data_IF_712431551073
#
_entry.id   IF_712431551073
#
_cell.length_a   1.000
_cell.length_b   1.000
_cell.length_c   1.000
_cell.angle_alpha   90.00
_cell.angle_beta   90.00
_cell.angle_gamma   90.00
#
_symmetry.space_group_name_H-M   'P 1'
#
loop_
_entity.id
_entity.type
_entity.pdbx_description
1 polymer ?
#
# COMPACT_ATOMS: atom_id res chain seq x y z
N UNK A 1 -2.65 20.03 -5.34
CA UNK A 1 -2.68 18.86 -5.94
C UNK A 1 -2.65 17.62 -5.34
N UNK A 2 -4.05 17.23 -5.46
CA UNK A 2 -4.42 15.64 -4.80
C UNK A 2 -4.09 14.51 -6.20
N UNK A 3 -2.90 13.55 -6.17
CA UNK A 3 -2.99 12.10 -6.83
C UNK A 3 -3.64 10.97 -6.03
N UNK A 4 -4.71 10.70 -6.55
CA UNK A 4 -5.22 9.28 -6.14
C UNK A 4 -4.62 7.96 -6.73
N UNK A 5 -4.56 7.21 -6.19
CA UNK A 5 -3.90 6.48 -6.96
C UNK A 5 -4.29 4.73 -6.24
N UNK A 6 -4.64 3.94 -7.51
CA UNK A 6 -4.96 2.60 -6.86
C UNK A 6 -3.78 2.15 -8.13
N UNK A 7 -2.71 1.01 -7.73
CA UNK A 7 -2.15 0.46 -8.22
C UNK A 7 -2.00 -1.27 -8.47
N UNK A 8 -1.82 -1.75 -9.04
CA UNK A 8 -2.03 -2.93 -9.73
C UNK A 8 -1.90 -3.98 -8.35
N UNK A 9 -3.16 -4.82 -8.09
CA UNK A 9 -3.18 -5.80 -7.18
C UNK A 9 -2.38 -6.79 -7.06
N UNK A 10 -2.20 -7.64 -5.89
CA UNK A 10 -1.29 -9.12 -5.85
C UNK A 10 -1.84 -10.05 -6.71
N UNK A 11 -3.11 -10.05 -7.19
CA UNK A 11 -3.85 -10.95 -7.56
C UNK A 11 -3.79 -12.67 -6.90
N UNK A 12 -3.91 -12.17 -5.50
CA UNK A 12 -3.89 -13.25 -4.33
C UNK A 12 -5.37 -13.68 -4.17
N UNK A 13 -5.77 -14.86 -4.54
CA UNK A 13 -7.21 -14.97 -4.61
C UNK A 13 -7.77 -15.77 -3.13
N UNK A 14 -8.82 -15.94 -3.00
CA UNK A 14 -8.82 -16.32 -1.97
C UNK A 14 -8.97 -17.48 -1.20
N UNK A 15 -8.14 -18.96 -2.68
CA UNK A 15 -7.89 -19.91 -2.59
C UNK A 15 -6.40 -19.60 -1.87
N UNK A 16 -5.67 -18.66 -2.89
CA UNK A 16 -4.20 -18.39 -2.39
C UNK A 16 -3.87 -18.21 -0.76
N UNK A 17 -5.13 -17.34 0.08
CA UNK A 17 -4.90 -16.40 0.98
C UNK A 17 -5.03 -17.63 1.97
N UNK A 18 -6.21 -18.70 1.51
CA UNK A 18 -6.74 -19.79 2.56
C UNK A 18 -4.90 -20.67 2.55
N UNK A 19 -4.49 -21.00 1.25
CA UNK A 19 -3.34 -21.58 1.20
C UNK A 19 -2.19 -20.92 2.24
N UNK A 20 -1.75 -19.75 1.78
CA UNK A 20 -0.91 -18.89 2.70
C UNK A 20 -1.16 -18.75 4.61
N UNK A 21 -2.28 -18.80 4.99
CA UNK A 21 -2.95 -17.89 5.86
C UNK A 21 -3.13 -20.13 6.92
N UNK A 22 -3.40 -20.89 6.58
CA UNK A 22 -3.38 -22.26 7.05
C UNK A 22 -2.66 -23.56 7.05
N UNK A 23 -1.56 -22.69 5.83
CA UNK A 23 -0.63 -24.49 5.81
C UNK A 23 -1.38 -25.46 5.73
N UNK A 24 -2.21 -25.64 4.47
CA UNK A 24 -3.25 -26.74 5.08
C UNK A 24 -2.47 -28.26 4.21
N UNK A 25 -2.01 -29.29 4.25
CA UNK A 25 -1.70 -30.47 4.15
C UNK A 25 -2.03 -30.68 2.58
N UNK A 26 -1.42 -30.31 1.38
CA UNK A 26 -1.69 -30.72 0.34
C UNK A 26 -0.70 -31.74 0.27
N UNK A 27 -0.40 -32.79 -1.05
CA UNK A 27 0.82 -33.57 -1.38
C UNK A 27 1.98 -32.81 -1.99
N UNK A 28 2.55 -33.10 -1.26
CA UNK A 28 4.03 -32.35 -0.97
C UNK A 28 4.33 -31.83 -2.57
N UNK A 29 4.18 -32.44 -4.15
CA UNK A 29 4.05 -31.85 -5.35
C UNK A 29 3.27 -30.69 -5.66
N UNK A 30 2.01 -31.30 -5.17
CA UNK A 30 0.92 -29.88 -5.50
C UNK A 30 1.15 -28.37 -4.48
N UNK A 31 1.72 -28.89 -3.19
CA UNK A 31 2.40 -28.01 -2.52
C UNK A 31 3.30 -27.13 -3.02
N UNK A 32 4.44 -27.55 -3.81
CA UNK A 32 5.34 -26.91 -4.21
C UNK A 32 4.73 -26.14 -5.91
N UNK A 33 4.24 -27.13 -6.28
CA UNK A 33 3.08 -26.00 -7.62
C UNK A 33 2.94 -24.98 -7.66
N UNK A 34 1.96 -25.10 -6.22
CA UNK A 34 1.18 -24.07 -5.78
C UNK A 34 1.92 -23.25 -5.23
N UNK A 35 2.67 -22.99 -4.48
CA UNK A 35 3.64 -22.11 -3.80
C UNK A 35 4.59 -21.01 -5.01
N UNK A 36 5.22 -22.37 -5.78
CA UNK A 36 5.55 -21.40 -7.36
C UNK A 36 4.64 -20.44 -8.08
N UNK A 37 2.89 -21.07 -8.07
CA UNK A 37 2.15 -20.20 -8.95
C UNK A 37 2.22 -18.88 -8.44
N UNK A 38 2.09 -19.09 -6.97
CA UNK A 38 1.43 -17.41 -5.93
C UNK A 38 2.92 -16.81 -6.10
N UNK A 39 4.11 -17.58 -6.09
CA UNK A 39 5.31 -16.75 -6.40
C UNK A 39 5.24 -16.28 -7.49
N UNK A 40 4.59 -16.71 -8.91
CA UNK A 40 4.77 -15.94 -9.87
C UNK A 40 4.01 -14.95 -9.80
N UNK A 41 2.95 -15.20 -9.48
CA UNK A 41 1.56 -14.12 -9.44
C UNK A 41 2.63 -12.65 -8.60
N UNK A 42 2.95 -12.53 -7.64
CA UNK A 42 3.57 -11.77 -6.80
C UNK A 42 4.81 -11.32 -7.98
N UNK A 43 5.14 -11.77 -8.35
CA UNK A 43 6.08 -11.58 -8.79
C UNK A 43 6.30 -10.94 -10.34
N UNK A 44 5.02 -10.92 -10.93
CA UNK A 44 4.95 -10.37 -12.00
C UNK A 44 4.02 -8.89 -11.80
N UNK A 45 3.40 -8.94 -10.50
CA UNK A 45 2.22 -7.65 -9.86
C UNK A 45 3.51 -7.30 -9.38
N UNK A 46 4.58 -7.29 -8.89
CA UNK A 46 5.33 -6.64 -8.64
C UNK A 46 6.18 -5.37 -9.66
N UNK A 47 6.58 -6.48 -10.62
CA UNK A 47 7.00 -5.71 -11.89
C UNK A 47 6.04 -4.46 -12.48
N UNK A 48 4.51 -5.01 -12.63
CA UNK A 48 3.52 -3.96 -13.08
C UNK A 48 3.94 -2.91 -11.97
N UNK A 49 3.67 -2.93 -10.65
CA UNK A 49 3.70 -1.79 -9.89
C UNK A 49 4.69 -1.07 -10.31
N UNK A 50 6.18 -1.69 -10.18
CA UNK A 50 7.28 -0.80 -10.31
C UNK A 50 7.04 -0.12 -11.38
N UNK A 51 6.88 -0.61 -12.62
CA UNK A 51 6.24 0.14 -14.19
C UNK A 51 5.49 1.14 -13.60
N UNK A 52 4.18 1.00 -12.99
CA UNK A 52 3.04 2.08 -12.88
C UNK A 52 3.79 3.52 -12.03
N UNK A 53 4.61 2.80 -10.75
CA UNK A 53 5.42 4.00 -10.32
C UNK A 53 6.42 4.36 -10.37
N UNK A 54 7.24 4.16 -11.64
CA UNK A 54 8.60 4.91 -12.46
C UNK A 54 7.85 5.72 -13.42
N UNK A 55 6.80 5.55 -14.21
CA UNK A 55 5.77 6.39 -15.21
C UNK A 55 5.18 7.88 -14.03
N UNK A 56 4.57 7.22 -12.91
CA UNK A 56 3.59 8.20 -11.97
C UNK A 56 4.72 8.96 -10.92
N UNK A 57 5.98 9.06 -10.23
CA UNK A 57 6.82 9.27 -9.86
C UNK A 57 7.08 10.78 -10.52
N UNK A 58 7.39 10.29 -11.81
CA UNK A 58 8.07 11.50 -12.49
C UNK A 58 6.88 12.49 -12.37
N UNK A 59 5.44 12.44 -12.64
CA UNK A 59 4.50 13.45 -12.98
C UNK A 59 4.58 13.96 -11.43
N UNK A 60 4.67 13.16 -10.07
CA UNK A 60 4.40 13.56 -8.98
C UNK A 60 5.09 14.16 -8.24
N UNK A 61 6.57 14.59 -8.63
CA UNK A 61 7.92 14.68 -8.49
C UNK A 61 8.63 15.82 -9.10
N UNK A 62 7.68 16.52 -10.26
CA UNK A 62 7.74 17.66 -10.68
C UNK A 62 8.23 19.19 -10.01
N UNK A 63 8.49 19.23 -8.77
CA UNK A 63 8.34 20.13 -7.95
C UNK A 63 7.22 21.42 -8.00
N UNK A 64 6.09 20.96 -7.98
CA UNK A 64 4.99 21.19 -7.78
C UNK A 64 4.75 21.20 -6.45
N UNK A 65 4.38 22.87 -5.63
CA UNK A 65 4.20 22.93 -4.22
C UNK A 65 2.31 22.46 -4.32
N UNK A 66 2.14 22.04 -3.01
CA UNK A 66 1.28 21.09 -1.86
C UNK A 66 0.74 20.81 -2.94
N UNK A 67 1.32 18.77 -2.77
CA UNK A 67 0.79 17.59 -3.32
C UNK A 67 0.38 17.28 -1.97
N UNK A 68 -0.27 16.07 -2.93
CA UNK A 68 -1.17 15.28 -1.70
C UNK A 68 -0.92 14.19 -2.77
N UNK A 69 -0.25 12.78 -2.71
CA UNK A 69 -0.26 11.70 -2.98
C UNK A 69 -0.76 10.87 -1.95
N UNK A 70 -2.18 10.04 -2.49
CA UNK A 70 -3.28 8.88 -1.77
C UNK A 70 -3.75 7.90 -2.37
N UNK A 71 -3.71 6.92 -2.08
CA UNK A 71 -4.45 5.62 -2.51
C UNK A 71 -3.95 4.41 -2.05
N UNK A 72 -4.58 3.28 -2.93
CA UNK A 72 -4.42 2.02 -2.60
C UNK A 72 -2.75 1.56 -3.29
N UNK A 73 -1.94 1.47 -2.86
CA UNK A 73 -0.85 1.48 -3.49
C UNK A 73 -0.22 -0.30 -3.90
N UNK A 74 -1.23 -1.08 -3.05
CA UNK A 74 -0.89 -2.79 -3.11
C UNK A 74 0.17 -2.92 -2.55
N UNK A 75 0.96 -2.34 -1.94
CA UNK A 75 2.45 -2.61 -1.25
C UNK A 75 2.89 -2.27 -0.28
N UNK A 76 3.56 -2.94 0.20
CA UNK A 76 4.24 -2.52 1.96
C UNK A 76 5.18 -1.34 2.29
N UNK A 77 5.19 -0.67 3.36
CA UNK A 77 5.97 0.31 3.33
C UNK A 77 7.59 -0.03 3.19
N UNK A 78 8.00 -1.77 3.13
CA UNK A 78 9.27 -1.84 2.63
C UNK A 78 9.52 -1.99 0.99
N UNK A 79 8.77 -1.58 0.60
CA UNK A 79 8.93 -2.17 -1.08
C UNK A 79 9.00 -1.15 -1.82
N UNK A 80 9.52 -1.31 -3.33
CA UNK A 80 10.23 -0.42 -4.05
C UNK A 80 8.85 0.58 -4.39
N UNK A 81 7.34 0.12 -4.62
CA UNK A 81 6.24 0.60 -4.79
C UNK A 81 6.54 1.85 -3.48
N UNK A 82 6.14 2.00 -2.57
CA UNK A 82 6.60 2.81 -1.18
C UNK A 82 7.42 4.07 -1.35
N UNK A 83 8.94 3.34 -1.36
CA UNK A 83 10.00 3.98 -1.44
C UNK A 83 10.08 5.32 -3.09
N UNK A 84 9.58 4.63 -3.80
CA UNK A 84 9.68 5.53 -5.16
C UNK A 84 8.53 6.23 -4.99
N UNK A 85 7.24 6.13 -4.68
CA UNK A 85 6.06 7.14 -4.46
C UNK A 85 6.13 8.40 -3.35
N UNK A 86 6.76 7.90 -2.56
CA UNK A 86 7.30 8.59 -1.24
C UNK A 86 7.87 9.55 -1.71
N UNK A 87 9.21 9.38 -2.15
CA UNK A 87 10.57 9.87 -2.89
C UNK A 87 10.80 11.00 -1.33
N UNK A 88 10.77 12.14 -1.70
CA UNK A 88 10.61 13.14 -0.03
C UNK A 88 10.18 14.19 0.46
N UNK A 89 8.32 13.29 0.20
CA UNK A 89 7.56 13.83 0.74
C UNK A 89 7.13 12.56 2.37
N UNK A 90 6.35 13.25 3.29
CA UNK A 90 6.74 12.77 4.52
C UNK A 90 4.73 12.27 4.39
N UNK A 91 5.25 10.94 4.82
CA UNK A 91 4.31 9.62 5.27
C UNK A 91 3.39 10.48 6.36
N UNK A 92 2.16 10.49 6.17
CA UNK A 92 0.96 10.85 7.53
C UNK A 92 1.06 9.97 8.09
N UNK A 93 0.93 9.08 8.24
CA UNK A 93 1.21 8.23 9.23
C UNK A 93 2.70 7.82 9.94
N UNK A 94 4.08 8.15 9.56
CA UNK A 94 5.01 8.29 10.15
C UNK A 94 5.18 9.57 10.61
N UNK A 95 4.44 10.95 10.29
CA UNK A 95 4.21 11.61 11.45
C UNK A 95 3.10 11.75 12.50
N UNK A 96 2.42 11.50 12.61
CA UNK A 96 1.05 10.93 13.49
C UNK A 96 0.09 9.96 13.66
N UNK A 97 0.33 8.83 13.19
CA UNK A 97 -0.08 7.62 13.60
C UNK A 97 1.03 7.04 14.77
N UNK A 98 0.21 5.80 15.33
CA UNK A 98 0.59 5.33 16.49
C UNK A 98 0.17 4.22 16.68
N UNK A 99 1.15 3.27 17.13
CA UNK A 99 1.13 1.90 16.82
C UNK A 99 1.15 1.08 15.83
N UNK A 100 0.43 -0.18 15.49
CA UNK A 100 0.71 -0.87 13.97
C UNK A 100 -0.84 -0.49 13.57
N UNK A 101 -1.09 -0.01 12.32
CA UNK A 101 -2.36 0.14 11.82
C UNK A 101 -2.18 -0.05 10.41
N UNK A 102 -3.28 -1.58 10.42
CA UNK A 102 -3.05 -1.93 8.95
C UNK A 102 -4.44 -1.18 8.57
N UNK A 103 -4.05 -1.04 7.05
CA UNK A 103 -5.07 -0.51 6.09
C UNK A 103 -5.95 -1.29 5.57
N UNK A 104 -5.44 -2.69 5.34
CA UNK A 104 -5.82 -3.80 4.54
C UNK A 104 -6.16 -5.19 5.71
N UNK A 105 -7.69 -5.26 5.74
CA UNK A 105 -7.51 -6.14 6.53
C UNK A 105 -7.75 -8.14 5.67
N UNK A 106 -7.27 -8.18 4.41
CA UNK A 106 -7.14 -9.63 3.99
C UNK A 106 -5.94 -9.61 4.51
N UNK A 107 -5.27 -11.25 4.79
CA UNK A 107 -4.24 -11.64 4.82
C UNK A 107 -3.67 -11.68 6.19
N UNK A 108 -4.23 -11.90 7.23
CA UNK A 108 -3.58 -11.60 8.63
C UNK A 108 -3.79 -10.25 9.21
N UNK A 109 -4.55 -9.01 8.46
CA UNK A 109 -4.97 -8.21 8.76
C UNK A 109 -3.85 -6.79 9.69
N UNK A 110 -2.76 -7.23 9.15
CA UNK A 110 -1.62 -6.97 9.82
C UNK A 110 -0.99 -5.14 8.28
N UNK A 111 -1.35 -5.55 7.22
CA UNK A 111 -0.84 -4.73 6.16
C UNK A 111 -1.57 -3.01 5.63
N UNK A 112 -0.48 -2.66 6.56
CA UNK A 112 -0.55 -0.84 5.90
C UNK A 112 -0.16 -1.05 3.76
N UNK A 113 -1.20 -0.68 3.25
CA UNK A 113 -1.17 -0.91 1.43
C UNK A 113 -1.70 0.38 1.17
N UNK A 114 -2.47 1.47 2.04
CA UNK A 114 -2.85 2.43 1.47
C UNK A 114 -2.47 3.57 2.19
N UNK A 115 -1.81 4.86 1.18
CA UNK A 115 -0.88 5.68 1.87
C UNK A 115 -1.09 6.97 1.87
N UNK A 116 -0.93 8.20 2.25
CA UNK A 116 -0.84 9.73 1.92
C UNK A 116 0.34 10.01 2.32
N UNK A 117 1.12 10.54 1.50
CA UNK A 117 2.15 11.02 1.27
C UNK A 117 1.82 12.60 1.25
N UNK A 118 2.91 13.69 1.71
CA UNK A 118 2.59 15.22 2.00
C UNK A 118 4.07 16.03 1.29
N UNK A 119 3.83 17.01 0.59
CA UNK A 119 4.78 17.85 0.01
C UNK A 119 5.20 18.39 1.56
N UNK A 120 6.31 19.04 1.74
CA UNK A 120 6.99 19.52 3.18
C UNK A 120 6.46 21.00 3.19
N UNK A 121 5.39 21.38 2.55
CA UNK A 121 4.49 22.56 2.55
C UNK A 121 3.26 22.19 3.24
N UNK A 122 3.04 21.27 3.57
CA UNK A 122 2.02 20.67 4.46
C UNK A 122 2.20 19.50 5.29
N UNK A 123 1.41 19.86 6.36
CA UNK A 123 1.57 19.15 7.68
C UNK A 123 0.83 18.00 8.52
N UNK A 124 0.91 16.87 8.75
CA UNK A 124 -0.11 16.00 9.09
C UNK A 124 -0.79 16.92 10.68
N UNK A 125 -2.03 16.80 10.78
CA UNK A 125 -2.44 17.48 12.13
C UNK A 125 -2.76 16.20 12.92
N UNK A 126 -3.14 15.10 12.26
CA UNK A 126 -3.97 14.25 13.30
C UNK A 126 -3.99 12.73 11.30
N UNK A 127 -3.99 11.89 12.03
CA UNK A 127 -4.10 10.25 11.35
C UNK A 127 -4.86 9.41 12.09
N UNK A 128 -5.78 8.81 11.44
CA UNK A 128 -6.79 7.76 11.97
C UNK A 128 -7.14 6.73 10.53
N UNK A 129 -7.23 5.23 10.92
CA UNK A 129 -7.80 4.32 10.25
C UNK A 129 -8.89 3.77 11.19
N UNK A 130 -10.01 4.21 10.49
CA UNK A 130 -11.25 3.66 10.44
C UNK A 130 -11.31 2.13 10.62
N UNK A 131 -12.22 1.29 11.11
CA UNK A 131 -12.19 -0.60 10.69
C UNK A 131 -13.85 -0.24 10.59
N UNK A 132 -14.06 0.26 9.31
CA UNK A 132 -15.85 -0.23 8.74
C UNK A 132 -16.19 -1.40 8.79
N UNK A 133 -17.30 -1.96 8.51
CA UNK A 133 -18.27 -3.30 8.81
C UNK A 133 -17.62 -3.93 7.35
N UNK A 134 -17.76 -3.08 6.38
CA UNK A 134 -18.29 -3.44 4.72
C UNK A 134 -17.28 -3.56 3.76
N UNK A 135 -16.08 -2.79 4.36
CA UNK A 135 -14.93 -3.28 3.60
C UNK A 135 -13.64 -3.96 4.19
N UNK A 136 -12.81 -4.28 3.05
CA UNK A 136 -11.68 -5.13 3.49
C UNK A 136 -10.49 -4.29 3.96
N UNK A 137 -10.55 -2.97 3.37
CA UNK A 137 -9.90 -2.11 3.61
C UNK A 137 -10.56 -0.53 4.57
N UNK A 138 -9.31 -0.50 5.79
CA UNK A 138 -9.46 0.74 6.10
C UNK A 138 -9.85 1.87 5.96
N UNK A 139 -10.43 2.84 5.84
CA UNK A 139 -10.24 4.47 5.20
C UNK A 139 -9.23 4.94 6.45
N UNK A 140 -8.32 5.63 5.29
CA UNK A 140 -7.14 6.62 5.72
C UNK A 140 -7.89 7.90 5.65
N UNK A 141 -7.58 7.93 6.85
CA UNK A 141 -8.34 9.90 7.34
C UNK A 141 -7.25 10.57 7.92
N UNK A 142 -6.96 11.95 7.20
CA UNK A 142 -5.85 12.50 7.75
C UNK A 142 -6.13 14.13 7.86
N UNK A 143 -6.05 14.92 8.81
CA UNK A 143 -6.27 16.25 8.77
C UNK A 143 -5.02 16.93 8.56
N UNK A 144 -4.85 18.05 7.51
CA UNK A 144 -3.70 18.77 6.85
C UNK A 144 -4.20 19.84 7.28
N UNK A 145 -2.50 20.79 7.26
CA UNK A 145 -2.69 21.97 7.70
C UNK A 145 -1.60 22.56 6.58
N UNK A 146 -1.36 23.74 6.06
CA UNK A 146 -0.06 24.39 5.33
C UNK A 146 0.55 24.83 6.48
N UNK A 147 1.77 24.60 6.17
CA UNK A 147 3.22 24.92 6.90
C UNK A 147 3.34 26.51 6.97
N UNK A 148 3.29 27.18 8.04
CA UNK A 148 3.72 28.60 8.11
C UNK A 148 5.25 29.03 7.66
#
# INVERSE_FOLDING_TARGET
RIYNNHLQTTQVNEQDKAYLGTGQLLSDSTREERFRDILGKLGRNFKIRADQVDSISQIIHDGTPRVVVCGDFNDTPMSYTYRKMRGDFDDAFCEKGRGVIATYRGLLGVFRIDYLFLSDDLVTLHYNAEQPRWSDHNPVVVDLKFRQ
#
